data_IF_048944345766
#
_entry.id   IF_048944345766
#
_cell.length_a   1.000
_cell.length_b   1.000
_cell.length_c   1.000
_cell.angle_alpha   90.00
_cell.angle_beta   90.00
_cell.angle_gamma   90.00
#
_symmetry.space_group_name_H-M   'P 1'
#
loop_
_entity.id
_entity.type
_entity.pdbx_description
1 polymer ?
#
# COMPACT_ATOMS: atom_id res chain seq x y z
N UNK A 1 9.46 11.64 -13.66
CA UNK A 1 9.58 12.31 -12.52
C UNK A 1 10.32 11.97 -11.21
N UNK A 2 10.33 13.14 -10.66
CA UNK A 2 11.00 12.87 -8.90
C UNK A 2 10.55 12.42 -7.65
N UNK A 3 10.51 11.32 -7.43
CA UNK A 3 9.97 10.30 -6.26
C UNK A 3 10.74 10.15 -5.15
N UNK A 4 10.04 10.72 -3.86
CA UNK A 4 10.68 9.90 -2.75
C UNK A 4 9.84 9.33 -2.42
N UNK A 5 10.56 8.07 -1.38
CA UNK A 5 9.86 6.55 -1.13
C UNK A 5 10.57 7.10 0.97
N UNK A 6 9.01 6.78 1.66
CA UNK A 6 9.52 6.92 2.96
C UNK A 6 9.05 5.51 3.73
N UNK A 7 10.14 4.89 4.32
CA UNK A 7 9.95 3.66 4.54
C UNK A 7 10.83 2.75 3.54
N UNK A 8 11.74 2.11 3.51
CA UNK A 8 12.96 1.08 2.88
C UNK A 8 12.36 -0.48 3.27
N UNK A 9 11.66 -0.82 3.87
CA UNK A 9 11.24 -2.31 4.44
C UNK A 9 10.70 -2.91 3.10
N UNK A 10 9.82 -4.29 3.65
CA UNK A 10 9.63 -5.20 2.95
C UNK A 10 8.61 -5.00 1.59
N UNK A 11 7.75 -3.68 1.92
CA UNK A 11 7.07 -2.72 0.64
C UNK A 11 7.50 -1.49 0.16
N UNK A 12 8.64 -0.93 0.82
CA UNK A 12 8.56 0.12 0.13
C UNK A 12 10.13 0.17 -0.47
N UNK A 13 10.93 -0.68 -0.34
CA UNK A 13 12.60 -0.88 -1.27
C UNK A 13 11.93 -1.49 -2.73
N UNK A 14 11.05 -2.25 -2.89
CA UNK A 14 10.38 -2.75 -3.91
C UNK A 14 9.55 -1.76 -4.65
N UNK A 15 8.52 -0.85 -4.10
CA UNK A 15 8.18 0.59 -4.38
C UNK A 15 9.14 1.31 -5.23
N UNK A 16 10.02 1.27 -4.57
CA UNK A 16 11.04 1.98 -4.99
C UNK A 16 11.82 1.85 -6.47
N UNK A 17 12.47 1.03 -6.06
CA UNK A 17 12.98 0.06 -7.13
C UNK A 17 12.29 0.05 -8.34
N UNK A 18 10.65 -0.78 -8.28
CA UNK A 18 9.83 -0.37 -9.31
C UNK A 18 10.00 0.98 -10.04
N UNK A 19 9.39 1.88 -9.28
CA UNK A 19 9.75 2.98 -10.06
C UNK A 19 10.70 3.90 -10.75
N UNK A 20 12.06 2.92 -9.76
CA UNK A 20 12.96 3.81 -10.43
C UNK A 20 13.53 2.86 -12.14
N UNK A 21 13.34 1.64 -11.97
CA UNK A 21 13.23 1.12 -12.90
C UNK A 21 12.24 1.43 -14.69
N UNK A 22 11.56 1.94 -14.11
CA UNK A 22 10.28 2.53 -15.09
C UNK A 22 10.71 3.66 -15.29
N UNK A 23 11.83 4.08 -15.26
CA UNK A 23 12.49 5.79 -15.67
C UNK A 23 12.13 7.13 -14.36
N UNK A 24 11.29 6.48 -12.95
CA UNK A 24 11.32 7.98 -12.16
C UNK A 24 12.71 7.99 -11.87
N UNK A 25 12.80 9.59 -11.21
CA UNK A 25 14.05 9.42 -10.62
C UNK A 25 13.60 9.23 -9.15
N UNK A 26 14.33 8.24 -8.01
CA UNK A 26 13.93 7.94 -6.69
C UNK A 26 14.61 7.70 -5.33
N UNK A 27 14.09 8.71 -4.78
CA UNK A 27 15.45 9.24 -3.66
C UNK A 27 14.33 8.17 -2.08
N UNK A 28 14.79 6.86 -1.96
CA UNK A 28 14.34 6.71 -0.52
C UNK A 28 14.89 6.68 1.00
N UNK A 29 14.20 6.87 1.47
CA UNK A 29 13.92 7.54 3.12
C UNK A 29 14.25 6.18 4.01
N UNK A 30 14.76 6.04 5.30
CA UNK A 30 14.26 5.51 5.96
C UNK A 30 15.41 5.43 7.46
N UNK A 31 14.93 5.21 8.57
CA UNK A 31 15.19 5.71 9.79
C UNK A 31 16.19 4.31 10.00
N UNK A 32 16.42 3.75 9.25
CA UNK A 32 17.56 2.46 9.63
C UNK A 32 18.42 2.98 8.35
N UNK A 33 19.68 3.04 9.14
CA UNK A 33 20.57 3.02 8.15
C UNK A 33 21.25 2.10 7.41
N UNK A 34 21.23 0.36 7.58
CA UNK A 34 21.82 -0.66 6.90
C UNK A 34 20.69 -0.51 5.91
N UNK A 35 19.21 0.18 5.69
CA UNK A 35 18.44 -0.10 4.58
C UNK A 35 19.17 1.21 3.25
N UNK A 36 19.84 2.06 3.82
CA UNK A 36 19.90 2.99 3.13
C UNK A 36 20.99 2.62 2.63
N UNK A 37 22.40 2.26 3.43
CA UNK A 37 23.46 1.92 3.10
C UNK A 37 23.52 0.92 1.69
N UNK A 38 22.68 -0.40 2.35
CA UNK A 38 22.32 -1.44 1.51
C UNK A 38 21.62 -0.80 -0.25
N UNK A 39 20.83 0.21 -0.03
CA UNK A 39 20.72 0.46 -1.51
C UNK A 39 21.60 1.88 -2.30
N UNK A 40 22.30 2.12 -1.46
CA UNK A 40 23.60 3.01 -2.39
C UNK A 40 24.31 2.10 -2.52
N UNK A 41 24.62 1.03 -1.91
CA UNK A 41 25.77 -0.43 -2.42
C UNK A 41 25.39 -0.84 -3.90
N UNK A 42 23.84 -0.60 -4.06
CA UNK A 42 22.81 -1.69 -5.31
C UNK A 42 22.78 -2.96 -4.63
N UNK A 43 22.40 -3.22 -3.03
CA UNK A 43 21.98 -4.21 -2.57
C UNK A 43 20.65 -4.02 -2.04
N UNK A 44 19.93 -5.39 -2.17
CA UNK A 44 18.65 -5.50 -1.99
C UNK A 44 18.53 -5.24 -0.22
N UNK A 45 18.07 -4.25 0.67
CA UNK A 45 18.14 -4.06 1.94
C UNK A 45 16.68 -5.23 2.58
N UNK A 46 16.43 -6.06 1.93
CA UNK A 46 14.98 -6.51 2.04
C UNK A 46 15.25 -8.18 1.04
N UNK A 47 14.49 -8.94 1.64
CA UNK A 47 14.52 -10.36 0.63
C UNK A 47 13.28 -10.32 0.05
N UNK A 48 13.27 -10.43 -1.22
CA UNK A 48 11.82 -10.47 -2.21
C UNK A 48 12.56 -10.38 -3.33
N UNK A 49 11.49 -11.68 -4.11
CA UNK A 49 12.38 -11.83 -5.61
C UNK A 49 12.05 -11.11 -6.61
N UNK A 50 13.29 -10.85 -7.07
CA UNK A 50 13.16 -9.96 -8.47
C UNK A 50 13.63 -8.20 -7.86
N UNK A 51 13.78 -8.15 -6.36
CA UNK A 51 14.41 -6.60 -6.60
C UNK A 51 15.46 -6.49 -6.23
N UNK A 52 16.36 -7.14 -6.59
CA UNK A 52 18.01 -7.54 -6.71
C UNK A 52 18.15 -6.92 -8.06
N UNK A 53 17.75 -7.86 -8.74
CA UNK A 53 17.68 -7.40 -10.45
C UNK A 53 16.65 -6.07 -10.79
N UNK A 54 15.69 -5.45 -10.10
CA UNK A 54 15.34 -3.93 -10.36
C UNK A 54 16.26 -3.01 -9.53
N UNK A 55 17.08 -3.35 -8.82
CA UNK A 55 17.97 -2.21 -8.02
C UNK A 55 18.93 -2.38 -9.06
N UNK A 56 19.53 -3.15 -9.47
CA UNK A 56 21.13 -3.41 -10.79
C UNK A 56 20.43 -2.72 -11.62
N UNK A 57 19.45 -3.02 -12.53
CA UNK A 57 19.15 -2.32 -13.18
C UNK A 57 19.05 -1.08 -13.31
N UNK A 58 18.44 -0.44 -12.13
CA UNK A 58 18.07 1.25 -11.82
C UNK A 58 19.07 2.11 -10.79
N UNK A 59 20.39 1.62 -10.81
CA UNK A 59 21.49 2.27 -10.38
C UNK A 59 22.00 3.71 -9.74
N UNK A 60 21.37 4.10 -10.76
CA UNK A 60 21.50 5.84 -11.26
C UNK A 60 20.63 6.92 -11.48
N UNK A 61 19.33 5.51 -10.97
CA UNK A 61 18.12 6.58 -10.85
C UNK A 61 17.16 6.48 -9.57
N UNK A 62 17.93 5.05 -8.72
CA UNK A 62 17.80 5.04 -7.44
C UNK A 62 19.22 5.19 -6.32
N UNK A 63 18.45 6.37 -5.34
CA UNK A 63 19.52 6.37 -4.28
C UNK A 63 18.63 6.57 -2.63
N UNK A 64 19.37 6.62 -1.84
CA UNK A 64 18.70 6.40 -0.20
C UNK A 64 19.20 7.61 0.78
N UNK A 65 18.52 7.93 1.54
CA UNK A 65 19.31 8.79 2.18
C UNK A 65 18.21 8.96 3.61
N UNK A 66 19.40 8.97 5.03
CA UNK A 66 18.25 9.08 6.16
C UNK A 66 17.12 10.61 6.43
N UNK A 67 18.65 11.56 5.48
CA UNK A 67 17.65 13.18 5.48
C UNK A 67 16.37 13.13 4.54
N UNK A 68 15.15 12.56 5.32
CA UNK A 68 13.80 12.62 4.69
C UNK A 68 13.38 13.69 4.37
N UNK A 69 13.84 14.98 5.00
CA UNK A 69 13.37 16.40 4.17
C UNK A 69 14.16 17.02 3.32
N UNK A 70 15.75 16.48 2.92
CA UNK A 70 16.14 16.87 1.75
C UNK A 70 15.72 15.73 0.67
N UNK A 71 15.34 14.65 0.78
CA UNK A 71 14.82 13.51 -0.11
C UNK A 71 13.25 14.31 -0.86
N UNK A 72 12.48 14.90 0.40
CA UNK A 72 11.12 15.28 -0.12
C UNK A 72 11.38 16.51 -0.57
N UNK A 73 12.36 17.56 0.04
CA UNK A 73 12.18 18.81 -1.25
C UNK A 73 12.98 18.66 -2.34
N UNK A 74 13.84 17.73 -2.61
CA UNK A 74 14.28 17.16 -4.12
C UNK A 74 13.22 16.49 -5.23
N UNK A 75 11.99 16.42 -4.42
CA UNK A 75 11.08 15.71 -4.79
C UNK A 75 9.66 15.70 -5.84
N UNK A 76 9.05 15.75 -6.57
CA UNK A 76 7.53 16.27 -7.32
C UNK A 76 6.58 14.89 -5.94
N UNK A 77 7.07 14.08 -5.88
CA UNK A 77 5.87 13.15 -4.91
C UNK A 77 6.82 12.17 -3.91
N UNK A 78 5.54 12.20 -3.25
CA UNK A 78 6.30 11.54 -2.28
C UNK A 78 5.38 10.71 -0.94
N UNK A 79 5.83 9.36 -1.32
CA UNK A 79 5.08 7.89 -1.05
C UNK A 79 5.52 7.25 0.47
N UNK A 80 4.13 7.48 1.38
CA UNK A 80 4.56 6.94 2.98
C UNK A 80 4.36 5.38 2.90
N UNK A 81 5.45 4.87 3.28
CA UNK A 81 5.19 3.69 3.87
C UNK A 81 5.37 2.96 5.24
N UNK A 82 5.18 3.37 5.95
CA UNK A 82 5.62 3.10 7.40
C UNK A 82 4.30 1.71 8.16
N UNK A 83 4.99 1.42 9.36
CA UNK A 83 4.26 0.65 9.89
C UNK A 83 2.74 1.16 10.61
N UNK A 84 1.65 0.37 11.02
CA UNK A 84 0.65 0.69 11.55
C UNK A 84 0.40 0.08 12.46
N UNK A 85 0.70 -0.41 13.40
CA UNK A 85 0.48 -1.07 14.29
C UNK A 85 -0.55 -1.15 15.10
N UNK A 86 -1.59 -2.07 15.32
CA UNK A 86 -2.34 -2.07 16.55
C UNK A 86 -2.55 -1.98 17.03
N UNK A 87 -3.18 -1.01 18.07
CA UNK A 87 -3.24 -0.51 19.13
C UNK A 87 -4.29 -1.50 20.38
N UNK A 88 -4.26 -1.21 21.72
CA UNK A 88 -4.81 -2.09 22.60
C UNK A 88 -6.39 -2.30 22.06
N UNK A 89 -6.99 -1.54 21.47
CA UNK A 89 -8.67 -1.89 20.93
C UNK A 89 -8.04 -2.77 19.47
N UNK A 90 -7.28 -2.69 19.12
CA UNK A 90 -7.04 -3.60 17.83
C UNK A 90 -7.48 -3.01 16.42
N UNK A 91 -7.33 -1.43 16.62
CA UNK A 91 -7.36 -0.62 15.42
C UNK A 91 -6.12 -0.04 14.90
N UNK A 92 -5.98 0.47 13.84
CA UNK A 92 -4.46 0.76 13.27
C UNK A 92 -4.17 2.11 14.30
N UNK A 93 -3.02 2.24 14.12
CA UNK A 93 -2.60 3.25 14.87
C UNK A 93 -1.59 4.49 14.21
N UNK A 94 -1.77 5.38 14.11
CA UNK A 94 -1.53 6.37 13.36
C UNK A 94 0.13 7.01 13.68
N UNK A 95 0.68 6.98 14.56
CA UNK A 95 1.70 7.18 15.28
C UNK A 95 2.97 7.43 14.22
N UNK A 96 3.05 6.45 13.74
CA UNK A 96 4.63 6.89 12.82
C UNK A 96 4.04 7.33 11.40
N UNK A 97 2.81 7.03 10.93
CA UNK A 97 2.68 7.74 9.59
C UNK A 97 2.37 9.53 9.95
N UNK A 98 1.62 9.72 11.37
CA UNK A 98 1.96 11.18 12.00
C UNK A 98 3.61 11.83 11.87
N UNK A 99 4.62 10.68 12.26
CA UNK A 99 5.40 11.79 12.42
C UNK A 99 6.20 11.76 10.99
N UNK A 100 5.96 10.68 10.23
CA UNK A 100 6.46 10.75 8.42
C UNK A 100 6.14 12.15 7.83
N UNK A 101 4.17 12.24 8.20
CA UNK A 101 3.88 13.10 7.45
C UNK A 101 4.26 14.66 8.31
N UNK A 102 4.60 14.78 9.53
CA UNK A 102 5.10 16.10 9.85
C UNK A 102 6.65 15.90 9.01
N UNK A 103 7.68 15.00 9.02
CA UNK A 103 8.84 15.43 8.09
C UNK A 103 8.40 15.69 7.36
N UNK A 104 7.62 14.93 6.16
CA UNK A 104 7.36 15.45 4.57
C UNK A 104 6.85 17.01 4.53
N UNK A 105 5.89 16.99 5.63
CA UNK A 105 5.57 18.88 5.50
C UNK A 105 6.90 20.03 5.77
N UNK A 106 7.39 19.14 6.85
CA UNK A 106 8.92 20.29 6.59
C UNK A 106 9.35 20.42 5.07
N UNK A 107 10.23 18.95 4.48
CA UNK A 107 10.49 19.16 3.12
C UNK A 107 9.28 19.82 2.52
N UNK A 108 8.53 20.02 2.14
CA UNK A 108 7.45 20.42 1.54
C UNK A 108 7.22 22.03 1.55
N UNK A 109 7.76 22.63 3.15
CA UNK A 109 7.42 24.09 3.60
C UNK A 109 8.96 24.21 3.02
N UNK A 110 10.02 23.63 2.92
CA UNK A 110 11.12 24.01 2.40
C UNK A 110 11.49 24.27 0.56
N UNK A 111 9.98 24.09 -0.21
CA UNK A 111 10.30 23.99 -1.39
C UNK A 111 9.27 24.98 -1.99
N UNK A 112 9.42 25.56 -3.25
CA UNK A 112 8.34 25.99 -4.31
C UNK A 112 8.02 25.05 -5.18
N UNK A 113 6.44 25.28 -5.65
CA UNK A 113 6.03 24.38 -6.20
C UNK A 113 4.95 23.10 -5.85
N UNK A 114 3.66 23.01 -6.86
CA UNK A 114 3.20 21.42 -6.20
C UNK A 114 3.95 20.52 -5.92
N UNK A 115 2.90 19.82 -4.79
CA UNK A 115 4.05 17.80 -4.12
C UNK A 115 2.66 17.80 -4.10
N UNK A 116 2.72 16.60 -4.69
CA UNK A 116 1.80 15.32 -4.11
C UNK A 116 2.92 14.03 -3.08
N UNK A 117 1.22 14.12 -1.84
CA UNK A 117 1.90 13.39 -0.95
C UNK A 117 0.69 11.86 -1.26
N UNK A 118 1.42 10.59 -0.51
CA UNK A 118 0.37 9.38 -0.93
C UNK A 118 0.55 8.58 0.05
N UNK A 119 0.07 8.48 1.13
CA UNK A 119 -0.17 7.55 2.16
C UNK A 119 -0.85 5.56 1.55
N UNK A 120 0.03 5.77 1.55
CA UNK A 120 0.43 3.83 1.23
C UNK A 120 -0.14 2.70 2.25
N UNK A 121 0.89 3.38 3.61
CA UNK A 121 -0.05 2.55 4.64
C UNK A 121 -1.32 2.08 4.93
N UNK A 122 -1.82 1.30 4.94
CA UNK A 122 -3.06 0.76 5.75
C UNK A 122 -3.34 1.98 7.06
N UNK A 123 -4.33 2.36 6.77
CA UNK A 123 -5.00 3.39 8.00
C UNK A 123 -6.52 3.26 8.27
N UNK A 124 -6.92 3.41 9.70
CA UNK A 124 -8.64 3.49 9.91
C UNK A 124 -9.14 4.39 8.90
N UNK A 125 -10.42 3.93 8.45
CA UNK A 125 -11.29 5.12 7.92
C UNK A 125 -11.27 6.27 8.18
N UNK A 126 -11.19 7.55 7.82
CA UNK A 126 -11.27 8.83 8.38
C UNK A 126 -9.88 9.21 8.88
N UNK A 127 -8.93 8.35 8.54
CA UNK A 127 -7.58 8.82 8.96
C UNK A 127 -7.06 9.85 7.92
N UNK A 128 -6.87 9.81 7.11
CA UNK A 128 -6.37 10.38 6.01
C UNK A 128 -7.22 11.94 5.56
N UNK A 129 -8.23 12.01 5.54
CA UNK A 129 -8.87 12.85 5.26
C UNK A 129 -8.81 14.16 6.62
N UNK A 130 -8.51 12.99 8.36
CA UNK A 130 -8.59 13.48 9.30
C UNK A 130 -7.38 14.02 9.78
N UNK A 131 -7.06 13.69 10.85
CA UNK A 131 -5.63 13.60 11.56
C UNK A 131 -4.32 13.52 10.75
N UNK A 132 -4.36 13.09 9.24
CA UNK A 132 -2.92 12.74 8.33
C UNK A 132 -2.96 13.96 7.93
N UNK A 133 -3.95 14.97 7.08
CA UNK A 133 -4.28 15.76 6.65
C UNK A 133 -3.51 16.95 7.61
N UNK A 134 -4.70 16.83 8.91
CA UNK A 134 -4.34 18.22 9.30
C UNK A 134 -2.82 17.87 9.76
N UNK A 135 -1.82 16.95 9.69
CA UNK A 135 -0.55 17.11 10.13
C UNK A 135 0.22 17.33 9.32
N UNK A 136 -0.24 17.31 7.99
CA UNK A 136 0.82 17.72 6.38
C UNK A 136 0.48 19.10 6.67
N UNK A 137 -1.07 19.51 6.85
CA UNK A 137 -1.46 20.90 6.37
C UNK A 137 -0.43 21.90 7.64
N UNK A 138 -0.05 21.64 8.81
CA UNK A 138 -0.03 22.26 9.99
C UNK A 138 1.51 22.14 10.01
N UNK A 139 3.07 21.20 9.07
CA UNK A 139 3.79 21.26 9.31
C UNK A 139 4.40 22.03 7.66
N UNK A 140 3.56 21.30 6.63
CA UNK A 140 4.23 22.20 5.07
C UNK A 140 3.50 23.62 4.95
N UNK A 141 3.07 24.22 6.42
CA UNK A 141 2.38 25.70 6.01
C UNK A 141 1.41 25.55 4.60
N UNK A 142 0.89 24.62 4.02
CA UNK A 142 -0.02 24.62 3.10
C UNK A 142 -1.20 24.11 3.24
N UNK A 143 -2.54 24.56 2.10
CA UNK A 143 -3.47 23.86 2.76
C UNK A 143 -3.51 22.62 1.58
N UNK A 144 -4.23 21.45 1.24
CA UNK A 144 -4.95 20.70 0.29
C UNK A 144 -5.17 21.79 -0.62
N UNK A 145 -4.91 21.50 -1.99
CA UNK A 145 -5.21 22.41 -3.14
C UNK A 145 -4.21 22.58 -4.43
N UNK A 146 -3.99 23.68 -4.78
CA UNK A 146 -2.89 24.71 -5.93
C UNK A 146 -1.78 23.81 -6.01
N UNK A 147 -1.17 23.73 -4.83
CA UNK A 147 0.06 23.57 -4.16
C UNK A 147 0.83 22.40 -3.40
N UNK A 148 -0.77 21.85 -2.88
CA UNK A 148 -0.99 20.58 -2.00
C UNK A 148 -1.89 19.40 -2.41
N UNK A 149 -1.15 17.88 -3.12
CA UNK A 149 -2.25 17.01 -2.95
C UNK A 149 -1.94 16.09 -2.06
N UNK A 150 -3.02 15.31 -1.96
CA UNK A 150 -3.43 14.04 -1.11
C UNK A 150 -3.78 12.99 -1.24
N UNK A 151 -3.07 12.32 -1.61
CA UNK A 151 -4.03 10.74 -2.06
C UNK A 151 -3.66 9.80 -0.89
N UNK A 152 -4.84 8.67 -1.18
CA UNK A 152 -4.53 7.20 -0.26
C UNK A 152 -4.46 6.31 -1.06
N UNK A 153 -3.28 5.37 -1.28
CA UNK A 153 -2.84 4.24 -2.41
C UNK A 153 -2.37 3.16 -1.51
N UNK A 154 -3.15 2.56 -0.36
CA UNK A 154 -3.04 1.28 -0.89
C UNK A 154 -2.53 -0.44 -1.19
N UNK A 155 -1.96 -0.74 -0.98
CA UNK A 155 -1.75 -2.52 -2.02
C UNK A 155 -2.25 -3.26 -1.31
N UNK A 156 -2.45 -4.14 -2.64
CA UNK A 156 -3.09 -5.48 -2.27
C UNK A 156 -2.41 -6.51 -2.96
N UNK A 157 -1.05 -6.62 -1.97
CA UNK A 157 0.02 -7.68 -2.83
C UNK A 157 0.25 -8.23 -1.39
N UNK A 158 0.84 -9.69 -1.92
CA UNK A 158 1.28 -10.82 -1.24
C UNK A 158 2.91 -10.96 -0.93
N UNK A 159 3.48 -11.34 0.36
CA UNK A 159 5.07 -11.25 0.26
C UNK A 159 5.57 -12.50 -0.48
N UNK A 160 6.69 -12.04 -0.91
CA UNK A 160 7.02 -13.29 -1.74
C UNK A 160 6.46 -13.00 -3.37
N UNK A 161 5.86 -11.64 -3.69
CA UNK A 161 5.27 -11.44 -4.66
C UNK A 161 5.00 -10.37 -4.68
N UNK A 162 5.86 -9.45 -4.15
CA UNK A 162 6.01 -8.07 -4.30
C UNK A 162 6.44 -7.31 -5.21
N UNK A 163 7.30 -7.63 -5.99
CA UNK A 163 7.65 -6.57 -7.30
C UNK A 163 6.54 -7.19 -8.36
N UNK A 164 6.61 -8.55 -8.50
CA UNK A 164 5.54 -8.88 -9.50
C UNK A 164 3.93 -7.98 -9.38
N UNK A 165 3.43 -8.09 -8.46
CA UNK A 165 1.88 -7.69 -8.21
C UNK A 165 2.44 -6.23 -8.21
N UNK A 166 3.28 -5.36 -8.02
CA UNK A 166 3.23 -4.04 -8.27
C UNK A 166 3.24 -3.61 -9.61
N UNK A 167 4.26 -4.78 -10.11
CA UNK A 167 4.47 -4.73 -11.78
C UNK A 167 3.06 -4.92 -12.71
N UNK A 168 2.16 -5.62 -12.12
CA UNK A 168 1.01 -6.20 -13.13
C UNK A 168 -0.30 -6.48 -11.83
N UNK A 169 -0.59 -5.31 -10.92
CA UNK A 169 -1.63 -5.51 -10.21
C UNK A 169 -2.96 -5.21 -10.83
N UNK A 170 -3.96 -6.49 -9.83
CA UNK A 170 -5.40 -6.08 -11.06
C UNK A 170 -6.20 -5.21 -10.68
N UNK A 171 -5.92 -3.67 -9.70
CA UNK A 171 -6.33 -3.09 -9.59
C UNK A 171 -5.43 -1.71 -8.88
N UNK A 172 -5.56 -0.41 -8.89
CA UNK A 172 -5.33 0.87 -8.54
C UNK A 172 -6.20 1.35 -7.46
N UNK A 173 -6.58 1.47 -6.90
CA UNK A 173 -6.75 2.35 -5.41
C UNK A 173 -6.38 3.88 -4.95
N UNK A 174 -7.14 4.89 -5.55
CA UNK A 174 -7.00 6.23 -5.30
C UNK A 174 -8.06 6.17 -4.58
N UNK A 175 -7.63 6.98 -3.06
CA UNK A 175 -8.58 7.75 -2.31
C UNK A 175 -7.42 9.46 -2.81
N UNK A 176 -8.35 10.48 -3.10
CA UNK A 176 -7.89 11.65 -3.62
C UNK A 176 -8.20 13.01 -3.18
N UNK A 177 -7.48 14.01 -2.61
CA UNK A 177 -8.02 15.13 -2.39
C UNK A 177 -8.48 15.75 -3.11
N UNK A 178 -8.08 16.01 -4.07
CA UNK A 178 -8.40 16.53 -5.42
C UNK A 178 -8.42 16.44 -7.01
N UNK A 179 -9.07 16.29 -8.00
CA UNK A 179 -8.73 15.74 -9.60
C UNK A 179 -7.16 15.86 -9.89
N UNK A 180 -6.55 16.59 -9.71
CA UNK A 180 -5.00 16.90 -9.70
C UNK A 180 -4.47 16.04 -9.04
N UNK A 181 -4.37 15.99 -8.23
CA UNK A 181 -3.86 14.82 -7.03
C UNK A 181 -3.88 13.69 -7.97
N UNK A 182 -5.03 12.93 -8.21
CA UNK A 182 -5.68 11.64 -8.71
C UNK A 182 -4.91 11.68 -9.85
N UNK A 183 -5.12 12.53 -10.80
CA UNK A 183 -4.46 13.02 -11.94
C UNK A 183 -3.15 12.47 -11.81
N UNK A 184 -2.38 13.04 -11.29
CA UNK A 184 -0.87 12.97 -10.87
C UNK A 184 -0.79 11.76 -10.19
N UNK A 185 -1.19 10.94 -9.59
CA UNK A 185 -0.70 9.79 -9.13
C UNK A 185 -1.07 8.20 -9.99
N UNK A 186 -2.34 8.48 -10.82
CA UNK A 186 -2.49 7.97 -12.11
C UNK A 186 -1.58 7.97 -13.11
N UNK A 187 -1.51 8.82 -13.22
CA UNK A 187 0.28 8.83 -14.27
C UNK A 187 1.63 8.16 -13.84
N UNK A 188 1.59 8.30 -12.81
CA UNK A 188 2.78 7.81 -12.10
C UNK A 188 2.68 5.68 -12.40
N UNK A 189 1.09 5.61 -11.93
CA UNK A 189 1.07 4.09 -12.52
C UNK A 189 1.20 4.09 -14.06
N UNK A 190 0.45 4.74 -14.79
CA UNK A 190 0.51 4.25 -15.95
C UNK A 190 1.76 3.77 -16.77
N UNK A 191 2.97 4.51 -16.01
CA UNK A 191 4.19 4.34 -16.60
C UNK A 191 4.67 3.54 -15.48
N UNK A 192 4.40 2.93 -14.66
CA UNK A 192 5.41 2.16 -14.12
C UNK A 192 4.41 0.45 -13.68
N UNK A 193 3.52 0.81 -14.52
CA UNK A 193 2.51 -0.97 -14.72
C UNK A 193 2.68 -1.94 -15.98
N UNK A 194 3.28 -3.02 -15.65
CA UNK A 194 3.55 -3.44 -17.37
C UNK A 194 1.65 -3.74 -17.75
N UNK A 195 0.99 -3.74 -17.01
CA UNK A 195 -0.62 -4.02 -17.57
C UNK A 195 -1.31 -2.88 -17.66
N UNK A 196 -2.77 -2.98 -17.44
CA UNK A 196 -3.27 -1.86 -17.52
C UNK A 196 -4.51 -1.94 -16.79
N UNK A 197 -4.05 -1.60 -15.53
CA UNK A 197 -4.90 -2.10 -14.29
C UNK A 197 -6.38 -1.10 -13.95
N UNK A 198 -7.04 -1.51 -13.30
CA UNK A 198 -8.06 -0.49 -13.57
C UNK A 198 -8.27 -0.13 -12.49
N UNK A 199 -8.10 2.10 -12.91
CA UNK A 199 -7.88 2.64 -11.65
C UNK A 199 -9.10 2.70 -10.95
N UNK A 200 -9.63 2.90 -9.89
CA UNK A 200 -10.49 2.77 -8.58
C UNK A 200 -10.48 4.19 -7.94
N UNK A 201 -10.91 5.48 -8.77
CA UNK A 201 -10.42 6.66 -7.89
C UNK A 201 -11.89 7.10 -7.17
N UNK A 202 -11.89 7.77 -6.15
CA UNK A 202 -13.02 7.77 -4.54
C UNK A 202 -12.34 8.75 -3.60
N UNK A 203 -12.96 9.24 -3.03
CA UNK A 203 -12.89 9.60 -1.89
C UNK A 203 -11.98 8.72 -1.00
N UNK A 204 -11.52 9.79 0.45
CA UNK A 204 -10.40 8.76 1.17
C UNK A 204 -11.20 7.80 1.91
N UNK A 205 -12.52 8.16 2.88
CA UNK A 205 -13.49 7.28 3.17
C UNK A 205 -13.33 5.69 2.57
N UNK A 206 -13.84 6.45 1.21
CA UNK A 206 -14.44 5.21 0.16
C UNK A 206 -13.09 4.10 0.56
N UNK A 207 -12.01 4.60 -0.17
CA UNK A 207 -10.94 3.61 -0.14
C UNK A 207 -10.18 3.37 0.74
N UNK A 208 -9.87 3.84 2.02
CA UNK A 208 -10.05 3.69 3.42
C UNK A 208 -10.32 2.25 3.53
N UNK A 209 -12.07 2.17 3.37
CA UNK A 209 -12.79 1.29 3.59
C UNK A 209 -12.73 0.36 3.17
N UNK A 210 -12.55 0.42 1.52
CA UNK A 210 -12.58 -0.23 0.08
C UNK A 210 -10.94 -1.67 0.78
N UNK A 211 -10.25 -0.77 1.00
CA UNK A 211 -8.74 -1.74 1.61
C UNK A 211 -9.02 -2.73 2.51
N UNK A 212 -9.66 -2.35 3.47
CA UNK A 212 -10.29 -3.21 4.68
C UNK A 212 -10.86 -4.68 4.42
N UNK A 213 -12.25 -3.90 3.90
CA UNK A 213 -13.33 -4.82 3.19
C UNK A 213 -12.75 -5.90 2.04
N UNK A 214 -11.77 -5.66 1.44
CA UNK A 214 -11.49 -6.49 0.35
C UNK A 214 -11.24 -7.82 1.09
N UNK A 215 -9.66 -7.56 2.37
CA UNK A 215 -8.86 -8.82 2.97
C UNK A 215 -10.32 -9.30 3.85
N UNK A 216 -11.25 -8.52 4.31
CA UNK A 216 -11.75 -9.24 5.33
C UNK A 216 -12.99 -9.91 4.26
N UNK A 217 -13.20 -9.72 2.84
CA UNK A 217 -14.24 -10.33 2.56
C UNK A 217 -13.60 -11.37 1.66
N UNK A 218 -12.35 -11.56 1.69
CA UNK A 218 -11.02 -12.96 1.40
C UNK A 218 -11.04 -13.25 1.90
N UNK A 219 -11.13 -13.41 3.57
CA UNK A 219 -11.31 -14.12 4.64
C UNK A 219 -12.50 -15.05 4.93
N UNK A 220 -13.49 -14.12 4.93
CA UNK A 220 -15.00 -14.51 4.47
C UNK A 220 -15.25 -15.75 3.24
N UNK A 221 -14.26 -15.45 2.05
CA UNK A 221 -14.19 -16.89 1.15
C UNK A 221 -13.61 -17.93 1.93
N UNK A 222 -12.53 -17.75 2.57
CA UNK A 222 -11.65 -18.73 2.99
C UNK A 222 -12.52 -19.97 4.11
N UNK A 223 -12.72 -18.88 5.13
CA UNK A 223 -13.76 -19.49 6.19
C UNK A 223 -15.27 -20.24 5.53
N UNK A 224 -15.78 -19.73 4.58
CA UNK A 224 -17.10 -20.71 3.82
C UNK A 224 -16.51 -21.74 2.93
N UNK A 225 -15.35 -21.72 2.81
CA UNK A 225 -14.85 -23.04 1.66
C UNK A 225 -14.16 -23.85 2.77
N UNK A 226 -13.97 -23.18 3.66
CA UNK A 226 -13.63 -24.10 5.09
C UNK A 226 -15.04 -24.85 5.83
N UNK A 227 -15.70 -24.53 5.59
CA UNK A 227 -17.18 -24.57 6.50
C UNK A 227 -17.15 -25.96 5.29
N UNK A 228 -16.87 -25.49 3.68
CA UNK A 228 -18.03 -26.73 2.58
C UNK A 228 -17.08 -28.15 2.96
N UNK A 229 -15.83 -27.81 3.08
CA UNK A 229 -14.62 -28.65 3.60
C UNK A 229 -14.81 -30.01 4.59
N UNK A 230 -15.92 -29.51 6.02
CA UNK A 230 -16.32 -29.42 6.99
C UNK A 230 -17.61 -30.48 6.46
N UNK A 231 -18.46 -30.27 5.73
CA UNK A 231 -19.28 -30.89 5.21
C UNK A 231 -19.13 -32.16 4.57
N UNK A 232 -18.19 -31.69 3.40
CA UNK A 232 -17.94 -32.94 2.21
C UNK A 232 -17.01 -33.81 3.43
N UNK A 233 -16.38 -33.59 4.23
CA UNK A 233 -15.66 -34.92 5.19
C UNK A 233 -16.73 -35.92 5.58
N UNK A 234 -18.18 -35.42 5.79
CA UNK A 234 -19.10 -35.62 6.62
C UNK A 234 -20.32 -36.35 5.57
N UNK A 235 -20.18 -36.17 4.02
CA UNK A 235 -20.55 -36.76 2.89
C UNK A 235 -20.09 -37.84 2.18
N UNK A 236 -20.64 -39.11 2.24
CA UNK A 236 -19.79 -40.14 1.61
C UNK A 236 -19.76 -39.61 -0.19
N UNK A 237 -18.54 -39.74 -0.64
CA UNK A 237 -18.16 -39.27 -2.26
C UNK A 237 -17.71 -38.20 -2.31
N UNK A 238 -18.21 -37.00 -1.50
CA UNK A 238 -18.33 -35.51 -1.68
C UNK A 238 -16.79 -35.07 -1.17
N UNK A 239 -16.53 -33.80 -2.79
CA UNK A 239 -14.77 -33.79 -2.65
C UNK A 239 -14.94 -32.41 -2.67
N UNK A 240 -14.49 -31.70 -1.60
CA UNK A 240 -14.54 -29.88 -1.45
C UNK A 240 -14.04 -29.63 -2.94
N UNK A 241 -12.41 -30.22 -3.07
CA UNK A 241 -12.09 -29.30 -4.86
C UNK A 241 -13.06 -29.59 -5.70
N UNK A 242 -14.00 -30.49 -5.92
CA UNK A 242 -15.00 -30.23 -6.63
C UNK A 242 -16.17 -29.70 -6.15
N UNK A 243 -16.42 -29.37 -5.23
CA UNK A 243 -17.84 -28.66 -5.12
C UNK A 243 -16.79 -27.26 -5.19
N UNK A 244 -15.54 -26.38 -4.47
CA UNK A 244 -15.46 -25.23 -4.63
C UNK A 244 -15.01 -24.90 -5.89
N UNK A 245 -14.57 -25.77 -7.13
CA UNK A 245 -14.57 -25.44 -8.21
C UNK A 245 -15.73 -24.80 -8.91
N UNK A 246 -16.99 -25.95 -8.93
CA UNK A 246 -18.19 -25.61 -9.11
C UNK A 246 -18.61 -24.28 -8.68
N UNK A 247 -18.41 -24.04 -7.60
CA UNK A 247 -19.47 -22.99 -7.01
C UNK A 247 -18.80 -21.67 -7.31
N UNK A 248 -17.15 -22.39 -7.70
CA UNK A 248 -16.57 -20.74 -8.28
C UNK A 248 -16.47 -20.28 -9.80
N UNK A 249 -16.72 -21.64 -10.42
CA UNK A 249 -17.29 -21.19 -11.88
C UNK A 249 -18.23 -20.20 -11.94
N UNK A 250 -19.25 -19.85 -11.17
CA UNK A 250 -20.31 -18.62 -11.26
C UNK A 250 -19.76 -17.64 -11.25
N UNK A 251 -19.85 -16.74 -12.24
CA UNK A 251 -19.41 -15.64 -12.31
C UNK A 251 -19.46 -14.31 -11.06
N UNK A 252 -20.55 -14.74 -10.22
CA UNK A 252 -20.62 -13.55 -8.99
C UNK A 252 -20.16 -14.31 -7.78
N UNK A 253 -19.73 -15.48 -8.15
CA UNK A 253 -18.84 -15.80 -6.91
C UNK A 253 -17.07 -16.26 -7.27
N UNK A 254 -16.70 -16.54 -8.17
CA UNK A 254 -15.58 -16.61 -8.59
C UNK A 254 -14.48 -17.31 -7.69
N UNK A 255 -13.49 -17.75 -8.47
CA UNK A 255 -12.56 -18.88 -8.39
C UNK A 255 -11.58 -18.60 -7.23
N UNK A 256 -11.35 -17.08 -6.88
CA UNK A 256 -10.19 -16.95 -6.08
C UNK A 256 -10.42 -16.74 -4.36
N UNK A 257 -9.29 -17.73 -3.76
CA UNK A 257 -10.01 -17.48 -2.20
C UNK A 257 -10.78 -19.02 -2.06
N UNK A 258 -11.10 -19.74 -2.97
CA UNK A 258 -12.45 -20.24 -2.66
C UNK A 258 -11.80 -22.40 -2.80
N UNK A 259 -11.03 -22.37 -1.76
CA UNK A 259 -10.29 -23.24 -1.19
C UNK A 259 -10.51 -23.98 -0.06
N UNK A 260 -11.01 -25.33 0.66
CA UNK A 260 -11.20 -25.74 1.57
C UNK A 260 -9.52 -26.40 1.86
N UNK A 261 -9.03 -26.01 3.26
CA UNK A 261 -7.22 -25.99 3.68
C UNK A 261 -7.59 -25.21 5.01
N UNK A 262 -6.64 -25.28 5.48
CA UNK A 262 -6.21 -24.18 6.81
C UNK A 262 -6.78 -23.02 6.40
N UNK A 263 -7.31 -22.48 8.13
CA UNK A 263 -7.63 -21.31 7.87
C UNK A 263 -6.64 -19.88 8.01
N UNK A 264 -7.13 -18.57 7.42
CA UNK A 264 -6.29 -17.86 6.79
C UNK A 264 -5.38 -17.21 8.22
N UNK A 265 -4.65 -16.42 7.97
CA UNK A 265 -3.41 -16.26 8.74
C UNK A 265 -2.63 -15.05 8.37
N UNK A 266 -1.23 -15.36 8.19
CA UNK A 266 -0.30 -14.15 8.14
C UNK A 266 -0.16 -13.28 9.10
N UNK A 267 0.69 -11.98 8.59
CA UNK A 267 0.61 -10.94 9.35
C UNK A 267 -0.51 -9.92 8.84
N UNK A 268 -1.44 -9.58 7.52
CA UNK A 268 -2.80 -8.73 7.24
C UNK A 268 -4.09 -9.27 7.64
N UNK A 269 -3.97 -10.64 7.36
CA UNK A 269 -5.87 -11.64 7.28
C UNK A 269 -6.42 -11.08 8.77
N UNK A 270 -5.62 -11.69 9.60
CA UNK A 270 -6.08 -11.58 11.08
C UNK A 270 -6.10 -10.03 11.70
N UNK A 271 -5.27 -9.23 11.30
CA UNK A 271 -5.12 -7.78 12.12
C UNK A 271 -6.23 -6.91 11.10
N UNK A 272 -6.36 -7.01 10.04
CA UNK A 272 -7.80 -6.35 9.29
C UNK A 272 -9.37 -6.99 9.87
N UNK A 273 -9.05 -8.08 10.08
CA UNK A 273 -10.67 -8.32 10.49
C UNK A 273 -10.62 -7.73 11.96
N UNK A 274 -9.77 -7.71 12.83
CA UNK A 274 -10.24 -6.82 14.46
C UNK A 274 -10.51 -6.10 13.89
N UNK A 275 -9.38 -5.09 13.36
CA UNK A 275 -9.72 -3.65 13.00
C UNK A 275 -11.20 -3.30 12.15
N UNK A 276 -11.56 -4.00 11.25
CA UNK A 276 -12.41 -3.85 11.11
C UNK A 276 -14.00 -4.41 11.78
N UNK A 277 -13.44 -5.24 12.37
CA UNK A 277 -14.56 -4.97 14.09
C UNK A 277 -14.68 -4.69 14.80
N UNK A 278 -13.43 -3.82 15.16
CA UNK A 278 -13.06 -2.62 15.98
C UNK A 278 -14.53 -1.62 15.17
N UNK A 279 -14.17 -0.87 13.94
CA UNK A 279 -14.81 -0.34 13.69
C UNK A 279 -16.36 -0.44 13.61
N UNK A 280 -16.48 -1.53 13.05
CA UNK A 280 -18.05 -1.68 13.12
C UNK A 280 -18.86 -1.72 14.63
N UNK A 281 -17.56 -2.18 15.73
CA UNK A 281 -18.51 -1.92 17.14
C UNK A 281 -18.35 -0.07 17.35
N UNK A 282 -17.69 0.55 16.99
CA UNK A 282 -18.06 1.96 17.18
C UNK A 282 -18.99 2.48 16.53
N UNK A 283 -19.14 2.35 15.67
CA UNK A 283 -20.65 2.86 14.48
C UNK A 283 -22.02 2.57 15.18
#
# INVERSE_FOLDING_TARGET
MKISVVGLGKLGAPLAAVFASKGHEVIGTDLNAAFVEAVNAGRAPVDEPGLQDLIDQSRTRLSATNDAVAAVRASDATFIIVPTPSDATGRFSNDYAVKALATVGQGIRQKSGYHLVVMTSTVMPGSTGGVLRQVLEQHSGRTLGPMLGLCYNPEFIALGSVVRDMLRPDMILIGESDAQAGDMLEGIYHTSCDNQPAMRRMNFVNAELTKIAVNTYVTTKISYANMLADICDRLPEADVDVVTKAVGADSRVGVKYLRGATGYGGPCFPRDNVAFGALARQL
#
